data_IF_375839623552
#
_entry.id   IF_375839623552
#
_cell.length_a   1.000
_cell.length_b   1.000
_cell.length_c   1.000
_cell.angle_alpha   90.00
_cell.angle_beta   90.00
_cell.angle_gamma   90.00
#
_symmetry.space_group_name_H-M   'P 1'
#
loop_
_entity.id
_entity.type
_entity.pdbx_description
1 polymer ?
#
# COMPACT_ATOMS: atom_id res chain seq x y z
N UNK A 1 24.31 -20.96 21.07
CA UNK A 1 23.44 -20.93 21.83
C UNK A 1 22.42 -20.12 20.68
N UNK A 2 21.45 -20.55 20.46
CA UNK A 2 20.50 -20.11 19.30
C UNK A 2 19.60 -18.95 20.14
N UNK A 3 19.59 -17.72 19.92
CA UNK A 3 18.34 -16.97 20.10
C UNK A 3 17.29 -17.05 19.47
N UNK A 4 16.18 -18.09 19.89
CA UNK A 4 14.64 -17.88 19.14
C UNK A 4 14.64 -16.13 19.20
N UNK A 5 14.44 -15.65 18.32
CA UNK A 5 13.61 -14.18 18.20
C UNK A 5 12.12 -14.20 17.71
N UNK A 6 11.68 -14.12 19.09
CA UNK A 6 10.33 -14.81 18.98
C UNK A 6 9.38 -13.87 18.29
N UNK A 7 8.59 -14.44 17.00
CA UNK A 7 7.74 -14.03 16.64
C UNK A 7 7.18 -13.42 16.99
N UNK A 8 6.73 -11.44 17.39
CA UNK A 8 5.72 -11.35 17.80
C UNK A 8 4.62 -11.32 16.83
N UNK A 9 3.93 -12.30 16.63
CA UNK A 9 2.42 -12.06 15.83
C UNK A 9 1.76 -11.01 16.87
N UNK A 10 1.66 -10.34 16.18
CA UNK A 10 0.70 -8.98 16.73
C UNK A 10 -1.19 -9.90 16.88
N UNK A 11 -1.59 -10.11 18.01
CA UNK A 11 -2.76 -11.03 18.22
C UNK A 11 -3.44 -10.05 17.76
N UNK A 12 -4.53 -11.26 16.62
CA UNK A 12 -5.74 -10.41 16.14
C UNK A 12 -7.10 -10.06 16.72
N UNK A 13 -6.85 -9.82 18.28
CA UNK A 13 -6.95 -9.20 18.92
C UNK A 13 -7.41 -7.62 19.39
N UNK A 14 -6.55 -7.04 18.19
CA UNK A 14 -5.96 -5.55 19.04
C UNK A 14 -7.31 -4.69 18.81
N UNK A 15 -7.65 -3.99 19.38
CA UNK A 15 -8.75 -2.98 19.25
C UNK A 15 -8.17 -1.56 18.28
N UNK A 16 -9.28 -1.92 17.49
CA UNK A 16 -9.00 -0.24 16.76
C UNK A 16 -10.60 -0.01 16.02
N UNK A 17 -10.55 1.37 15.93
CA UNK A 17 -11.62 2.32 15.21
C UNK A 17 -11.90 2.38 13.69
N UNK A 18 -12.68 2.32 13.24
CA UNK A 18 -13.06 2.42 11.75
C UNK A 18 -14.33 3.09 11.83
N UNK A 19 -14.22 4.22 10.56
CA UNK A 19 -15.74 4.64 10.83
C UNK A 19 -16.38 5.29 12.00
N UNK A 20 -15.97 5.58 12.94
CA UNK A 20 -16.23 6.50 14.01
C UNK A 20 -17.14 5.08 15.06
N UNK A 21 -16.67 3.55 14.32
CA UNK A 21 -16.57 2.31 15.26
C UNK A 21 -15.95 1.66 15.87
N UNK A 22 -15.55 1.58 17.05
CA UNK A 22 -14.55 0.95 18.19
C UNK A 22 -15.12 -0.43 17.93
N UNK A 23 -14.03 -1.13 16.93
CA UNK A 23 -13.71 -2.59 16.95
C UNK A 23 -12.85 -3.01 17.92
N UNK A 24 -13.29 -4.19 18.68
CA UNK A 24 -11.89 -4.89 19.52
C UNK A 24 -11.35 -5.92 19.05
N UNK A 25 -11.28 -5.76 17.73
CA UNK A 25 -10.53 -6.60 17.08
C UNK A 25 -10.31 -6.15 15.61
N UNK A 26 -9.12 -5.71 15.30
CA UNK A 26 -9.30 -5.41 13.61
C UNK A 26 -7.72 -5.33 13.21
N UNK A 27 -7.64 -6.96 12.66
CA UNK A 27 -6.22 -7.06 12.31
C UNK A 27 -5.13 -6.51 10.78
N UNK A 28 -6.60 -5.93 10.41
CA UNK A 28 -5.82 -5.38 8.96
C UNK A 28 -5.31 -3.95 9.41
N UNK A 29 -5.66 -2.87 10.37
CA UNK A 29 -5.03 -1.98 10.65
C UNK A 29 -3.65 -1.83 11.44
N UNK A 30 -3.58 -2.34 11.78
CA UNK A 30 -2.13 -2.93 12.59
C UNK A 30 -1.27 -4.20 12.14
N UNK A 31 -0.35 -3.26 11.34
CA UNK A 31 1.07 -3.86 11.04
C UNK A 31 2.24 -3.03 11.20
N UNK A 32 2.99 -3.48 10.50
CA UNK A 32 4.29 -2.76 10.81
C UNK A 32 4.41 -1.38 10.09
N UNK A 33 3.32 -1.17 8.71
CA UNK A 33 3.37 0.20 8.13
C UNK A 33 3.36 1.23 8.68
N UNK A 34 1.80 0.29 9.48
CA UNK A 34 1.17 1.87 10.86
C UNK A 34 2.33 1.71 12.33
N UNK A 35 2.33 0.40 12.71
CA UNK A 35 3.59 1.05 13.82
C UNK A 35 4.45 1.76 13.01
N UNK A 36 5.49 1.63 12.06
CA UNK A 36 6.55 2.66 11.95
C UNK A 36 5.86 4.21 11.59
N UNK A 37 4.89 4.24 11.28
CA UNK A 37 4.27 5.77 10.76
C UNK A 37 4.16 6.18 12.27
N UNK A 38 3.59 5.16 12.96
CA UNK A 38 3.25 6.12 14.44
C UNK A 38 4.17 6.09 15.31
N UNK A 39 5.25 5.60 15.50
CA UNK A 39 6.61 5.32 15.32
C UNK A 39 7.10 6.79 15.21
N UNK A 40 7.16 7.16 14.07
CA UNK A 40 8.03 8.26 13.19
C UNK A 40 7.41 10.02 13.01
N UNK A 41 6.12 9.63 12.73
CA UNK A 41 4.89 10.51 12.63
C UNK A 41 4.05 10.85 13.42
N UNK A 42 3.70 10.41 14.66
CA UNK A 42 2.77 10.80 15.47
C UNK A 42 3.11 11.42 16.34
N UNK A 43 1.85 12.22 16.00
CA UNK A 43 1.76 13.68 17.11
C UNK A 43 0.66 13.28 18.67
N UNK A 44 1.20 13.04 19.58
CA UNK A 44 0.82 12.81 21.02
C UNK A 44 -0.34 14.45 21.25
N UNK A 45 -1.73 14.11 21.12
CA UNK A 45 -2.63 15.01 21.53
C UNK A 45 -3.08 14.93 23.12
N UNK A 46 -2.65 13.76 23.72
CA UNK A 46 -2.85 13.41 25.13
C UNK A 46 -2.75 11.83 25.49
N UNK A 47 -1.87 12.33 26.45
CA UNK A 47 -1.76 10.64 26.90
C UNK A 47 0.12 10.98 27.35
N UNK A 48 0.60 10.01 27.62
CA UNK A 48 1.85 9.06 27.58
C UNK A 48 2.09 8.96 26.06
N UNK A 49 3.49 9.27 25.42
CA UNK A 49 3.99 9.18 24.71
C UNK A 49 4.67 7.83 23.80
N UNK A 50 3.70 7.40 23.40
CA UNK A 50 4.12 6.03 22.76
C UNK A 50 5.17 5.78 21.76
N UNK A 51 5.38 6.70 20.95
CA UNK A 51 6.93 6.39 20.22
C UNK A 51 7.92 5.64 21.21
N UNK A 52 8.50 5.32 21.94
CA UNK A 52 9.70 4.92 22.64
C UNK A 52 9.62 3.25 23.05
N UNK A 53 8.30 3.02 22.57
CA UNK A 53 7.50 1.45 22.82
C UNK A 53 7.34 1.02 21.86
N UNK A 54 7.16 1.62 20.44
CA UNK A 54 6.99 0.69 19.50
C UNK A 54 8.28 0.53 18.87
N UNK A 55 8.14 -1.15 18.47
CA UNK A 55 9.31 -2.09 18.60
C UNK A 55 9.09 -2.52 17.03
N UNK A 56 9.27 -1.77 15.93
CA UNK A 56 9.53 -1.66 14.51
C UNK A 56 10.63 -1.57 13.91
N UNK A 57 11.15 -2.28 12.91
CA UNK A 57 12.16 -1.90 12.10
C UNK A 57 12.17 -1.58 11.04
N UNK A 58 12.84 -1.58 9.81
CA UNK A 58 12.84 -1.37 8.30
C UNK A 58 12.87 -2.92 7.66
N UNK A 59 13.68 -3.67 8.67
CA UNK A 59 13.16 -5.22 8.13
C UNK A 59 11.57 -5.59 8.31
N UNK A 60 11.08 -5.60 9.33
CA UNK A 60 9.79 -5.75 9.82
C UNK A 60 8.41 -5.37 8.30
N UNK A 61 8.95 -3.88 7.91
CA UNK A 61 8.17 -2.95 6.93
C UNK A 61 8.28 -3.70 5.84
N UNK A 62 9.20 -4.13 5.64
CA UNK A 62 10.09 -4.84 4.60
C UNK A 62 9.29 -5.70 3.87
N UNK A 63 9.54 -6.66 5.00
CA UNK A 63 8.93 -8.00 4.92
C UNK A 63 6.93 -7.76 4.89
N UNK A 64 6.28 -6.78 5.49
CA UNK A 64 5.24 -6.52 5.27
C UNK A 64 4.70 -6.20 4.25
N UNK A 65 5.73 -4.96 3.56
CA UNK A 65 5.64 -4.93 1.82
C UNK A 65 5.78 -6.26 1.07
N UNK A 66 6.89 -6.91 1.21
CA UNK A 66 7.26 -8.39 0.34
C UNK A 66 5.88 -8.83 0.37
N UNK A 67 5.38 -9.28 1.59
CA UNK A 67 3.94 -10.11 1.76
C UNK A 67 2.62 -9.58 1.10
N UNK A 68 2.67 -8.05 1.17
CA UNK A 68 1.81 -7.47 0.20
C UNK A 68 1.89 -7.55 -1.04
N UNK A 69 3.25 -7.30 -1.91
CA UNK A 69 3.61 -7.49 -3.12
C UNK A 69 3.11 -9.67 -3.82
N UNK A 70 3.97 -9.63 -3.02
CA UNK A 70 4.14 -11.20 -3.43
C UNK A 70 2.48 -11.90 -3.20
N UNK A 71 1.77 -12.05 -2.31
CA UNK A 71 0.60 -12.49 -2.05
C UNK A 71 -0.50 -11.69 -1.91
N UNK A 72 -0.52 -10.44 -1.75
CA UNK A 72 -2.12 -9.77 -1.66
C UNK A 72 -2.45 -9.49 -3.24
N UNK A 73 -1.29 -8.39 -3.47
CA UNK A 73 -1.91 -8.02 -4.46
C UNK A 73 -1.32 -9.04 -5.81
N UNK A 74 -0.84 -9.84 -6.32
CA UNK A 74 -0.61 -10.70 -6.59
C UNK A 74 -1.35 -11.84 -7.30
N UNK A 75 -2.67 -12.05 -5.87
CA UNK A 75 -3.60 -12.93 -6.27
C UNK A 75 -4.72 -11.97 -6.85
N UNK A 76 -4.47 -10.23 -6.42
CA UNK A 76 -5.87 -9.29 -6.99
C UNK A 76 -5.46 -9.52 -8.10
N UNK A 77 -4.66 -9.28 -9.17
CA UNK A 77 -3.81 -8.98 -10.13
C UNK A 77 -4.51 -10.22 -11.26
N UNK A 78 -4.95 -11.46 -10.59
CA UNK A 78 -5.43 -12.32 -11.41
C UNK A 78 -6.99 -12.15 -11.84
N UNK A 79 -7.72 -11.21 -10.80
CA UNK A 79 -8.69 -11.29 -11.28
C UNK A 79 -9.51 -9.72 -11.78
N UNK A 80 -9.13 -9.98 -12.87
CA UNK A 80 -9.55 -9.02 -14.13
C UNK A 80 -10.48 -7.79 -13.91
N UNK A 81 -11.47 -8.65 -13.73
CA UNK A 81 -12.79 -7.99 -13.10
C UNK A 81 -13.06 -7.46 -11.88
N UNK A 82 -12.35 -7.33 -10.86
CA UNK A 82 -12.35 -6.42 -10.13
C UNK A 82 -11.92 -5.38 -10.66
N UNK A 83 -11.21 -4.96 -11.86
CA UNK A 83 -10.77 -3.48 -11.98
C UNK A 83 -12.02 -2.60 -12.97
N UNK A 84 -12.80 -3.17 -13.21
CA UNK A 84 -14.24 -2.65 -13.41
C UNK A 84 -15.08 -1.85 -12.35
N UNK A 85 -14.57 -2.12 -11.23
CA UNK A 85 -14.62 -1.25 -9.56
C UNK A 85 -13.56 0.13 -9.82
N UNK A 86 -14.38 1.32 -9.33
CA UNK A 86 -13.25 2.03 -9.11
C UNK A 86 -12.27 2.28 -7.88
N UNK A 87 -13.06 2.09 -6.86
CA UNK A 87 -12.52 1.68 -5.86
C UNK A 87 -11.00 0.83 -5.58
N UNK A 88 -12.00 -0.30 -6.89
CA UNK A 88 -9.93 -1.34 -6.52
C UNK A 88 -9.23 -0.54 -7.53
N UNK A 89 -9.35 -0.24 -8.62
CA UNK A 89 -8.82 1.01 -9.39
C UNK A 89 -7.55 2.05 -8.65
N UNK A 90 -8.43 2.55 -7.52
CA UNK A 90 -7.46 3.75 -7.06
C UNK A 90 -6.69 2.68 -6.16
N UNK A 91 -7.41 1.57 -5.20
CA UNK A 91 -6.23 1.47 -4.41
C UNK A 91 -5.49 0.21 -4.93
N UNK A 92 -5.49 -0.06 -5.83
CA UNK A 92 -4.43 -1.04 -6.47
C UNK A 92 -3.21 -0.13 -6.74
N UNK A 93 -3.77 0.55 -7.85
CA UNK A 93 -2.13 1.21 -8.58
C UNK A 93 -1.75 2.10 -7.65
N UNK A 94 -2.59 3.19 -6.69
CA UNK A 94 -1.80 4.03 -6.10
C UNK A 94 -1.25 3.03 -4.67
N UNK A 95 -1.47 1.99 -4.36
CA UNK A 95 -0.95 1.21 -3.33
C UNK A 95 0.13 0.50 -3.55
N UNK A 96 0.42 0.08 -5.68
CA UNK A 96 1.62 -0.16 -5.68
C UNK A 96 2.65 0.68 -5.96
N UNK A 97 2.24 1.98 -6.34
CA UNK A 97 3.00 3.28 -6.20
C UNK A 97 3.65 3.43 -4.89
N UNK A 98 2.64 3.57 -4.04
CA UNK A 98 3.30 3.57 -2.68
C UNK A 98 4.18 3.03 -1.72
N UNK A 99 3.67 1.62 -2.20
CA UNK A 99 4.81 0.69 -1.91
C UNK A 99 6.36 0.60 -2.59
N UNK A 100 6.45 0.83 -3.96
CA UNK A 100 7.50 1.39 -4.94
C UNK A 100 8.25 2.55 -4.32
N UNK A 101 7.70 3.50 -4.12
CA UNK A 101 8.11 4.95 -3.12
C UNK A 101 8.91 4.51 -1.99
N UNK A 102 8.11 3.87 -0.59
CA UNK A 102 8.60 3.26 0.21
C UNK A 102 9.59 1.99 0.44
N UNK A 103 9.83 1.05 -0.82
CA UNK A 103 10.63 0.57 -0.54
C UNK A 103 11.78 1.48 -1.21
N UNK A 104 11.72 2.12 -2.37
CA UNK A 104 12.66 3.23 -2.75
C UNK A 104 13.44 3.95 -1.70
N UNK A 105 12.31 4.80 -1.08
CA UNK A 105 12.99 5.89 -0.34
C UNK A 105 13.38 5.58 1.12
N UNK A 106 12.83 4.62 1.63
CA UNK A 106 12.66 4.09 2.87
C UNK A 106 11.76 4.52 3.84
N UNK A 107 10.78 5.39 3.18
CA UNK A 107 9.70 6.79 3.52
C UNK A 107 8.48 6.41 3.37
N UNK A 108 7.28 6.57 3.96
CA UNK A 108 5.95 6.28 3.87
C UNK A 108 5.06 7.33 3.31
N UNK A 109 4.30 7.88 2.21
CA UNK A 109 4.24 8.64 1.85
C UNK A 109 2.71 8.02 1.25
N UNK A 110 1.69 9.58 1.15
CA UNK A 110 0.36 9.33 1.49
C UNK A 110 0.12 8.53 -0.29
N UNK A 111 -1.09 8.12 -0.70
CA UNK A 111 -1.76 7.42 -2.08
C UNK A 111 -1.82 8.70 -3.09
N UNK A 112 -1.93 9.71 -3.09
CA UNK A 112 -1.98 11.08 -3.54
C UNK A 112 -0.61 10.95 -4.08
N UNK A 113 0.36 11.32 -3.18
CA UNK A 113 1.68 11.92 -2.91
C UNK A 113 2.65 11.22 -3.76
N UNK A 114 1.83 9.60 -3.60
CA UNK A 114 2.96 8.63 -4.41
C UNK A 114 2.27 8.29 -5.76
N UNK A 115 1.00 8.36 -6.25
CA UNK A 115 0.56 8.99 -7.40
C UNK A 115 1.26 9.81 -8.21
N UNK A 116 1.60 10.76 -7.76
CA UNK A 116 2.04 11.90 -8.33
C UNK A 116 3.79 11.80 -8.30
N UNK A 117 4.51 11.33 -7.22
CA UNK A 117 5.75 10.83 -7.50
C UNK A 117 5.46 9.94 -8.56
N UNK A 118 5.17 9.18 -9.07
CA UNK A 118 4.80 7.99 -10.14
C UNK A 118 4.65 8.26 -11.20
N UNK A 119 4.38 9.80 -11.54
CA UNK A 119 3.84 10.36 -12.64
C UNK A 119 5.33 10.98 -13.09
N UNK A 120 6.15 11.32 -12.13
CA UNK A 120 7.45 11.90 -12.37
C UNK A 120 9.02 10.76 -12.53
N UNK A 121 8.15 10.04 -12.11
CA UNK A 121 9.79 8.48 -12.13
C UNK A 121 8.87 7.65 -13.59
N UNK A 122 7.84 7.37 -13.41
CA UNK A 122 7.41 5.65 -14.10
C UNK A 122 7.61 6.43 -15.59
N UNK A 123 8.02 5.60 -16.68
CA UNK A 123 7.94 5.71 -17.73
C UNK A 123 6.32 5.90 -18.59
N UNK A 124 6.21 7.13 -19.42
CA UNK A 124 4.96 7.35 -19.55
C UNK A 124 4.11 6.66 -20.22
N UNK A 125 4.34 5.14 -20.58
CA UNK A 125 3.14 4.34 -21.02
C UNK A 125 2.24 3.80 -19.45
N UNK A 126 2.70 4.12 -18.65
CA UNK A 126 2.27 4.08 -17.12
C UNK A 126 1.35 4.94 -16.57
N UNK A 127 1.13 6.06 -17.54
CA UNK A 127 0.50 7.28 -16.85
C UNK A 127 -0.76 7.40 -17.04
N UNK A 128 -1.43 6.76 -18.10
CA UNK A 128 -3.15 6.78 -18.09
C UNK A 128 -3.29 5.84 -17.08
N UNK A 129 -2.72 4.79 -16.20
CA UNK A 129 -3.23 4.13 -15.19
C UNK A 129 -2.97 4.81 -13.65
N UNK A 130 -2.11 5.55 -13.39
CA UNK A 130 -1.89 6.66 -12.38
C UNK A 130 -2.80 7.78 -12.87
N UNK A 131 -3.06 8.52 -13.77
CA UNK A 131 -4.09 9.40 -13.66
C UNK A 131 -5.40 8.89 -13.86
N UNK A 132 -5.72 7.89 -14.04
CA UNK A 132 -6.81 7.20 -13.90
C UNK A 132 -7.35 6.73 -11.98
N UNK A 133 -6.08 6.44 -11.74
CA UNK A 133 -6.55 6.13 -9.86
C UNK A 133 -6.28 7.72 -9.37
N UNK A 134 -5.33 8.82 -9.73
CA UNK A 134 -5.75 10.22 -9.30
C UNK A 134 -6.85 10.48 -9.67
N UNK A 135 -7.46 10.66 -10.71
CA UNK A 135 -8.69 11.18 -10.93
C UNK A 135 -9.81 10.29 -10.29
N UNK A 136 -9.75 8.99 -9.94
CA UNK A 136 -10.79 8.45 -8.80
C UNK A 136 -10.78 8.54 -7.66
N UNK A 137 -9.82 9.30 -6.77
CA UNK A 137 -9.39 8.97 -6.04
C UNK A 137 -9.69 10.91 -5.51
N UNK A 138 -9.59 11.62 -6.09
CA UNK A 138 -9.80 13.55 -6.17
C UNK A 138 -11.06 13.61 -6.67
N UNK A 139 -12.08 12.84 -7.25
CA UNK A 139 -12.87 12.61 -8.30
C UNK A 139 -13.43 13.93 -8.77
N UNK A 140 -12.40 14.32 -9.29
CA UNK A 140 -12.32 15.42 -10.61
C UNK A 140 -11.22 15.18 -11.30
N UNK A 141 -11.24 15.20 -12.87
CA UNK A 141 -10.40 14.90 -14.10
C UNK A 141 -10.91 14.50 -15.05
N UNK A 142 -10.41 14.04 -16.57
CA UNK A 142 -11.44 13.53 -17.15
C UNK A 142 -11.07 11.82 -17.33
N UNK A 143 -11.64 10.65 -17.57
CA UNK A 143 -10.98 9.45 -17.63
C UNK A 143 -10.21 9.41 -18.62
N UNK A 144 -9.43 8.71 -18.17
CA UNK A 144 -8.21 7.70 -19.15
C UNK A 144 -8.68 7.20 -20.30
N UNK A 145 -9.01 5.98 -19.62
CA UNK A 145 -9.70 4.99 -20.87
C UNK A 145 -10.92 5.16 -21.75
N UNK A 146 -11.13 4.98 -22.87
CA UNK A 146 -12.49 4.94 -23.59
C UNK A 146 -13.96 4.01 -22.72
N UNK A 147 -13.12 2.96 -22.19
CA UNK A 147 -14.23 2.03 -21.65
C UNK A 147 -13.96 1.25 -20.09
N UNK A 148 -14.91 0.74 -19.41
CA UNK A 148 -14.38 0.03 -18.09
C UNK A 148 -13.57 -1.18 -18.33
N UNK A 149 -13.77 -1.99 -19.43
CA UNK A 149 -13.06 -3.06 -19.59
C UNK A 149 -11.76 -3.02 -20.49
N UNK A 150 -11.47 -1.94 -21.07
CA UNK A 150 -9.82 -1.49 -22.07
C UNK A 150 -8.86 -1.01 -20.29
N UNK A 151 -10.14 -0.44 -19.53
CA UNK A 151 -9.15 -0.11 -18.44
C UNK A 151 -8.68 -1.09 -17.62
N UNK A 152 -9.63 -1.65 -17.21
CA UNK A 152 -9.52 -3.48 -16.56
C UNK A 152 -8.27 -4.01 -17.16
N UNK A 153 -8.31 -4.06 -18.38
CA UNK A 153 -7.32 -4.77 -19.01
C UNK A 153 -5.89 -4.22 -18.39
N UNK A 154 -5.49 -2.82 -18.91
CA UNK A 154 -4.81 -1.71 -18.72
C UNK A 154 -3.96 -1.90 -16.84
N UNK A 155 -5.20 -1.80 -16.09
CA UNK A 155 -4.49 -2.10 -14.64
C UNK A 155 -4.05 -3.35 -14.33
N UNK A 156 -4.75 -4.54 -14.92
CA UNK A 156 -4.60 -5.68 -14.96
C UNK A 156 -2.46 -5.92 -14.99
N UNK A 157 -2.48 -4.88 -16.30
CA UNK A 157 -1.17 -5.26 -16.97
C UNK A 157 -0.56 -4.51 -16.19
N UNK A 158 -0.39 -3.72 -15.67
CA UNK A 158 -0.02 -1.98 -14.47
C UNK A 158 0.50 -3.22 -13.41
N UNK A 159 -0.65 -3.89 -12.79
CA UNK A 159 0.08 -3.99 -11.80
C UNK A 159 0.73 -5.33 -11.89
N UNK A 160 0.86 -6.68 -12.78
CA UNK A 160 1.49 -7.49 -12.88
C UNK A 160 2.88 -7.01 -13.52
N UNK A 161 2.98 -5.81 -14.19
CA UNK A 161 4.41 -5.30 -14.56
C UNK A 161 5.26 -4.55 -13.18
N UNK A 162 4.48 -3.91 -12.26
CA UNK A 162 4.61 -3.58 -11.32
C UNK A 162 5.05 -4.49 -10.09
N UNK A 163 4.43 -5.65 -10.05
CA UNK A 163 4.93 -6.14 -9.02
C UNK A 163 5.91 -7.52 -9.32
N UNK A 164 6.50 -7.51 -10.54
CA UNK A 164 7.59 -8.72 -11.04
C UNK A 164 8.25 -7.53 -10.81
N UNK A 165 8.51 -5.64 -11.31
CA UNK A 165 9.74 -5.02 -10.60
C UNK A 165 10.11 -5.09 -9.65
N UNK A 166 9.17 -4.78 -8.82
CA UNK A 166 9.55 -5.49 -7.31
C UNK A 166 10.21 -6.51 -7.05
N UNK A 167 9.51 -7.57 -6.86
CA UNK A 167 10.02 -8.80 -6.62
C UNK A 167 11.56 -8.82 -7.40
N UNK A 168 11.77 -8.23 -8.39
CA UNK A 168 13.24 -8.46 -9.14
C UNK A 168 14.28 -7.52 -8.16
N UNK A 169 14.01 -6.25 -8.22
CA UNK A 169 14.56 -5.13 -7.56
C UNK A 169 14.53 -5.09 -5.88
N UNK A 170 14.02 -5.39 -5.08
CA UNK A 170 14.03 -4.84 -4.19
C UNK A 170 13.82 -6.35 -2.99
N UNK A 171 13.75 -7.14 -3.81
CA UNK A 171 13.19 -9.14 -2.73
C UNK A 171 14.18 -10.18 -3.41
N UNK A 172 15.02 -9.85 -4.73
CA UNK A 172 15.74 -10.93 -5.08
C UNK A 172 17.04 -10.70 -4.20
#
# INVERSE_FOLDING_TARGET
>A
MSSSRANSSISPSSPCCASGTFKPSAYWDVNHITWWTLKHHAIPVAGRELQPLIRTDWRDVSDTLKYNIEVYWAQKAEKRLCFLLDEWVESAVLTLCRIEYTLKERHIISKTGAGEHALAVLPEQWHPQVHEALRIRTGSGIPAFSSRLRRAAAIQHFLKERIRFCQEHYFS
#
